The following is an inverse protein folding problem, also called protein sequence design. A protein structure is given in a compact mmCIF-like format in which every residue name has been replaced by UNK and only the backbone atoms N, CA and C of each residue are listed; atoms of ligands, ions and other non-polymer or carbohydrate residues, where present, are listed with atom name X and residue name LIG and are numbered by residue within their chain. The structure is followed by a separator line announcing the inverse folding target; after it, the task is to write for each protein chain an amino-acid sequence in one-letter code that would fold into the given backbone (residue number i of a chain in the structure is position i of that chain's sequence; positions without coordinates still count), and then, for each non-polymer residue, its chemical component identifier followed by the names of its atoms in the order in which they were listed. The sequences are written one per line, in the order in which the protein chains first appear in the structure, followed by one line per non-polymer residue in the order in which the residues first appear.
data_IF_326172099049
#
_entry.id   IF_326172099049
#
_cell.length_a   1.000
_cell.length_b   1.000
_cell.length_c   1.000
_cell.angle_alpha   90.00
_cell.angle_beta   90.00
_cell.angle_gamma   90.00
#
_symmetry.space_group_name_H-M   'P 1'
#
loop_
_entity.id
_entity.type
_entity.pdbx_description
1 polymer ?
#
# COMPACT_ATOMS: atom_id res chain seq x y z
N UNK A 1 26.62 18.01 14.75
CA UNK A 1 25.52 17.50 15.01
C UNK A 1 24.55 17.93 13.25
N UNK A 2 24.95 18.87 12.35
CA UNK A 2 24.86 18.95 11.11
C UNK A 2 24.72 17.44 10.24
N UNK A 3 25.93 16.76 10.05
CA UNK A 3 25.92 15.49 9.35
C UNK A 3 24.93 14.22 9.54
N UNK A 4 25.61 14.25 11.19
CA UNK A 4 24.52 12.68 11.73
C UNK A 4 23.16 12.95 10.82
N UNK A 5 22.91 13.99 10.81
CA UNK A 5 21.26 14.07 10.97
C UNK A 5 20.92 13.84 8.92
N UNK A 6 21.76 14.80 8.30
CA UNK A 6 21.80 14.45 6.69
C UNK A 6 22.00 13.20 6.55
N UNK A 7 23.41 12.45 6.89
CA UNK A 7 22.73 11.03 6.89
C UNK A 7 21.64 10.18 7.37
N UNK A 8 21.00 10.35 8.40
CA UNK A 8 19.80 10.00 8.73
C UNK A 8 18.60 10.01 7.50
N UNK A 9 18.24 11.40 7.10
CA UNK A 9 17.73 11.83 6.23
C UNK A 9 17.83 11.03 5.02
N UNK A 10 19.34 10.65 4.38
CA UNK A 10 19.46 10.32 3.37
C UNK A 10 18.99 8.64 3.07
N UNK A 11 19.48 8.18 4.28
CA UNK A 11 19.44 6.51 4.40
C UNK A 11 17.58 6.64 4.44
N UNK A 12 16.60 7.30 4.96
CA UNK A 12 15.35 7.30 5.00
C UNK A 12 15.15 7.47 3.56
N UNK A 13 15.54 8.61 2.80
CA UNK A 13 15.27 8.79 1.27
C UNK A 13 15.24 7.20 0.75
N UNK A 14 16.41 6.80 0.60
CA UNK A 14 16.88 5.48 -0.24
C UNK A 14 15.90 4.39 0.32
N UNK A 15 15.88 4.00 1.37
CA UNK A 15 14.94 3.36 2.44
C UNK A 15 13.33 3.75 1.42
N UNK A 16 13.13 4.68 1.67
CA UNK A 16 11.41 5.29 0.43
C UNK A 16 11.75 4.72 -0.87
N UNK A 17 13.03 5.26 -1.82
CA UNK A 17 12.87 4.97 -2.88
C UNK A 17 12.90 3.18 -3.41
N UNK A 18 13.65 2.95 -2.97
CA UNK A 18 13.87 0.91 -2.78
C UNK A 18 12.18 0.35 -2.65
N UNK A 19 11.53 1.37 -1.69
CA UNK A 19 10.16 0.45 -1.11
C UNK A 19 9.18 0.94 -2.19
N UNK A 20 9.13 2.19 -2.47
CA UNK A 20 8.16 2.55 -3.56
C UNK A 20 8.27 2.19 -5.24
N UNK A 21 9.56 2.05 -5.20
CA UNK A 21 10.12 1.49 -6.71
C UNK A 21 9.71 0.29 -6.85
N UNK A 22 10.10 -0.71 -6.04
CA UNK A 22 9.46 -2.15 -5.62
C UNK A 22 8.46 -2.59 -5.66
N UNK A 23 7.17 -2.01 -4.95
CA UNK A 23 6.02 -2.03 -4.68
C UNK A 23 5.42 -1.46 -6.54
N UNK A 24 5.78 -0.44 -7.02
CA UNK A 24 5.89 0.11 -8.66
C UNK A 24 5.95 -1.32 -9.59
N UNK A 25 6.93 -1.87 -9.05
CA UNK A 25 7.28 -3.08 -10.08
C UNK A 25 6.28 -4.50 -9.64
N UNK A 26 5.51 -4.10 -8.57
CA UNK A 26 5.08 -5.60 -8.24
C UNK A 26 3.92 -5.99 -9.49
N UNK A 27 3.14 -5.41 -10.06
CA UNK A 27 2.78 -5.88 -11.56
C UNK A 27 3.74 -7.02 -12.33
N UNK A 28 4.81 -6.51 -12.61
CA UNK A 28 5.75 -7.83 -13.14
C UNK A 28 5.66 -9.06 -12.54
N UNK A 29 5.89 -8.87 -11.02
CA UNK A 29 5.62 -9.98 -10.16
C UNK A 29 4.94 -10.91 -10.26
N UNK A 30 3.38 -10.17 -10.12
CA UNK A 30 2.22 -11.17 -10.71
C UNK A 30 2.00 -11.43 -11.41
N UNK A 31 2.29 -11.03 -13.07
CA UNK A 31 2.89 -11.53 -14.27
C UNK A 31 3.46 -12.66 -15.08
N UNK A 32 4.39 -13.42 -13.35
CA UNK A 32 4.83 -14.75 -13.31
C UNK A 32 4.08 -15.55 -12.93
N UNK A 33 2.86 -15.14 -12.37
CA UNK A 33 2.17 -15.73 -11.96
C UNK A 33 1.04 -16.12 -12.49
N UNK A 34 0.67 -16.32 -14.02
CA UNK A 34 -0.69 -16.30 -15.17
C UNK A 34 -1.56 -17.11 -14.41
N UNK A 35 -1.76 -18.32 -13.91
CA UNK A 35 -2.39 -19.16 -14.02
C UNK A 35 -2.78 -20.00 -12.37
N UNK A 36 -2.40 -19.04 -11.63
CA UNK A 36 -2.74 -19.21 -10.17
C UNK A 36 -3.75 -18.24 -9.52
N UNK A 37 -4.66 -18.21 -9.46
CA UNK A 37 -6.14 -17.43 -8.64
C UNK A 37 -5.17 -15.83 -7.82
N UNK A 38 -6.23 -14.92 -8.11
CA UNK A 38 -5.45 -14.16 -6.90
C UNK A 38 -5.57 -14.47 -5.23
N UNK A 39 -7.06 -15.43 -5.20
CA UNK A 39 -6.99 -15.62 -3.56
C UNK A 39 -5.85 -16.70 -3.45
N UNK A 40 -5.40 -17.61 -3.87
CA UNK A 40 -4.00 -18.76 -3.79
C UNK A 40 -2.79 -17.62 -3.48
N UNK A 41 -2.57 -16.19 -4.68
CA UNK A 41 -1.51 -15.81 -4.69
C UNK A 41 -1.49 -14.75 -3.48
N UNK A 42 -2.59 -14.47 -2.51
CA UNK A 42 -3.05 -13.89 -1.26
C UNK A 42 -2.35 -15.17 -0.18
N UNK A 43 -2.96 -15.97 -0.24
CA UNK A 43 -2.68 -16.65 0.92
C UNK A 43 -1.25 -17.20 1.10
N UNK A 44 -0.81 -17.19 -0.62
CA UNK A 44 0.90 -17.71 -0.22
C UNK A 44 1.67 -16.41 0.24
N UNK A 45 1.38 -15.45 -0.22
CA UNK A 45 1.76 -14.04 0.16
C UNK A 45 1.69 -13.98 2.00
N UNK A 46 0.66 -13.97 2.22
CA UNK A 46 0.37 -14.58 3.76
C UNK A 46 1.25 -15.07 4.54
N UNK A 47 0.95 -16.24 4.18
CA UNK A 47 1.82 -17.63 4.94
C UNK A 47 3.55 -17.20 4.66
N UNK A 48 3.84 -17.11 3.96
CA UNK A 48 5.26 -17.22 3.21
C UNK A 48 5.86 -15.64 4.15
N UNK A 49 4.93 -14.70 4.08
CA UNK A 49 5.18 -13.36 5.08
C UNK A 49 5.58 -13.73 6.19
N UNK A 50 4.33 -14.35 6.75
CA UNK A 50 4.07 -15.05 8.28
C UNK A 50 5.63 -15.91 9.15
N UNK A 51 5.87 -16.36 7.65
CA UNK A 51 7.06 -17.72 8.08
C UNK A 51 8.24 -16.54 8.37
N UNK A 52 8.67 -15.78 7.32
CA UNK A 52 9.83 -14.91 7.38
C UNK A 52 9.77 -14.15 8.09
N UNK A 53 8.74 -13.32 8.44
CA UNK A 53 8.71 -12.37 10.19
C UNK A 53 8.59 -13.01 10.89
N UNK A 54 7.81 -14.06 11.49
CA UNK A 54 8.25 -14.83 12.43
C UNK A 54 9.59 -15.23 12.82
N UNK A 55 10.25 -15.93 11.56
CA UNK A 55 11.99 -16.48 11.58
C UNK A 55 12.81 -15.21 12.06
N UNK A 56 12.33 -13.68 11.25
CA UNK A 56 13.15 -12.64 12.04
C UNK A 56 12.92 -11.97 13.91
N UNK A 57 11.96 -12.10 13.67
CA UNK A 57 11.46 -12.37 15.37
C UNK A 57 11.67 -13.33 16.12
N UNK A 58 11.82 -14.34 15.97
CA UNK A 58 12.59 -15.50 16.61
C UNK A 58 14.17 -15.28 16.66
N UNK A 59 14.66 -15.11 15.99
CA UNK A 59 16.28 -15.13 15.74
C UNK A 59 16.56 -13.49 16.63
N UNK A 60 15.75 -12.22 16.67
CA UNK A 60 15.87 -11.14 17.45
C UNK A 60 15.22 -11.29 18.84
N UNK A 61 14.69 -12.35 19.29
CA UNK A 61 14.39 -12.96 21.07
C UNK A 61 13.12 -11.70 20.95
N UNK A 62 12.51 -11.14 19.45
CA UNK A 62 11.25 -10.22 20.24
C UNK A 62 9.84 -10.76 20.27
N UNK A 63 9.74 -11.54 21.07
CA UNK A 63 8.06 -11.69 21.16
C UNK A 63 7.46 -11.74 22.45
N UNK A 64 8.02 -10.80 23.43
CA UNK A 64 7.70 -10.09 24.27
C UNK A 64 6.04 -9.56 24.66
N UNK A 65 5.83 -8.71 23.09
CA UNK A 65 4.82 -8.00 22.89
C UNK A 65 3.70 -9.12 22.59
N UNK A 66 3.46 -9.66 22.52
CA UNK A 66 2.97 -11.17 21.44
C UNK A 66 1.50 -11.11 23.11
N UNK A 67 2.18 -11.73 23.74
CA UNK A 67 0.85 -12.37 25.36
C UNK A 67 0.33 -10.95 25.43
N UNK A 68 0.85 -9.81 25.30
CA UNK A 68 -0.36 -8.30 25.83
C UNK A 68 -1.05 -8.12 24.63
N UNK A 69 -0.57 -7.96 23.40
CA UNK A 69 -1.16 -7.65 21.84
C UNK A 69 -2.86 -8.65 22.09
N UNK A 70 -2.28 -9.80 22.49
CA UNK A 70 -3.59 -11.20 22.44
C UNK A 70 -4.48 -10.84 23.56
N UNK A 71 -3.96 -10.10 25.38
CA UNK A 71 -5.12 -9.98 26.09
C UNK A 71 -5.62 -8.79 25.45
N UNK A 72 -5.31 -7.82 24.72
CA UNK A 72 -6.06 -6.62 24.87
C UNK A 72 -7.22 -6.82 23.59
N UNK A 73 -8.26 -6.57 23.67
CA UNK A 73 -9.45 -6.54 22.92
C UNK A 73 -9.85 -5.18 21.67
N UNK A 74 -9.36 -4.19 23.04
CA UNK A 74 -9.18 -2.86 21.90
C UNK A 74 -7.53 -3.34 20.34
N UNK A 75 -6.37 -3.95 21.01
CA UNK A 75 -5.24 -4.16 20.40
C UNK A 75 -6.17 -5.15 18.74
N UNK A 76 -6.37 -5.89 19.51
CA UNK A 76 -6.93 -6.99 19.08
C UNK A 76 -7.66 -6.41 17.66
N UNK A 77 -8.99 -5.79 18.08
CA UNK A 77 -10.24 -5.30 17.41
C UNK A 77 -9.51 -4.41 16.42
N UNK A 78 -8.62 -3.76 16.45
CA UNK A 78 -7.70 -2.58 15.56
C UNK A 78 -7.29 -3.48 14.83
N UNK A 79 -6.07 -4.42 15.30
CA UNK A 79 -5.23 -5.26 14.19
C UNK A 79 -6.09 -6.03 13.27
N UNK A 80 -7.53 -6.82 13.63
CA UNK A 80 -8.57 -7.62 12.37
C UNK A 80 -9.29 -6.51 11.40
N UNK A 81 -9.34 -5.37 12.35
CA UNK A 81 -9.75 -4.44 11.19
C UNK A 81 -8.87 -3.96 10.13
N UNK A 82 -7.47 -3.46 10.32
CA UNK A 82 -6.18 -3.34 9.73
C UNK A 82 -5.73 -4.38 8.99
N UNK A 83 -6.33 -5.66 9.07
CA UNK A 83 -5.64 -6.94 8.97
C UNK A 83 -6.96 -7.02 7.83
N UNK A 84 -8.14 -7.25 7.66
CA UNK A 84 -9.18 -6.96 6.80
C UNK A 84 -8.66 -6.59 5.71
N UNK A 85 -8.75 -5.11 5.95
CA UNK A 85 -8.26 -3.29 5.24
C UNK A 85 -7.61 -4.01 4.32
N UNK A 86 -6.34 -4.58 4.63
CA UNK A 86 -5.00 -5.21 4.54
C UNK A 86 -5.30 -6.03 3.24
N UNK A 87 -5.99 -7.20 3.95
CA UNK A 87 -6.55 -8.19 2.71
C UNK A 87 -7.47 -7.64 1.28
N UNK A 88 -8.58 -6.86 1.80
CA UNK A 88 -9.24 -6.76 0.78
C UNK A 88 -8.56 -5.78 -0.49
N UNK A 89 -7.29 -4.97 0.26
CA UNK A 89 -6.31 -4.07 -0.61
C UNK A 89 -5.57 -5.00 -1.58
N UNK A 90 -4.80 -6.25 -0.74
CA UNK A 90 -3.87 -6.85 -1.40
C UNK A 90 -5.08 -7.85 -2.56
N UNK A 91 -5.93 -8.18 -2.28
CA UNK A 91 -6.92 -9.19 -3.11
C UNK A 91 -7.40 -8.14 -4.04
N UNK A 92 -7.95 -7.37 -4.26
CA UNK A 92 -8.00 -6.40 -5.09
C UNK A 92 -7.49 -5.81 -6.04
N UNK A 93 -5.86 -5.78 -5.30
CA UNK A 93 -4.88 -5.26 -6.28
C UNK A 93 -4.31 -6.87 -6.98
N UNK A 94 -3.81 -7.77 -6.28
CA UNK A 94 -3.65 -8.74 -7.30
C UNK A 94 -4.55 -8.91 -8.33
N UNK A 95 -5.95 -9.34 -7.99
CA UNK A 95 -7.07 -9.34 -9.40
C UNK A 95 -7.02 -8.07 -9.70
N UNK A 96 -7.05 -6.60 -9.75
CA UNK A 96 -6.40 -5.94 -11.07
C UNK A 96 -5.67 -6.47 -11.89
N UNK A 97 -3.73 -6.62 -11.38
CA UNK A 97 -3.14 -6.82 -12.36
C UNK A 97 -3.09 -8.22 -12.68
N UNK A 98 -4.17 -9.00 -12.19
CA UNK A 98 -4.28 -10.64 -12.80
C UNK A 98 -4.91 -10.47 -14.20
N UNK A 99 -6.18 -9.32 -14.27
CA UNK A 99 -7.07 -8.65 -14.97
C UNK A 99 -6.86 -7.80 -16.28
N UNK A 100 -5.72 -7.40 -16.15
CA UNK A 100 -4.62 -6.31 -17.19
C UNK A 100 -6.07 -4.79 -16.21
N UNK A 101 -5.96 -4.86 -15.18
CA UNK A 101 -6.27 -3.01 -14.68
C UNK A 101 -5.03 -2.64 -13.88
N UNK A 102 -3.63 -2.89 -14.13
CA UNK A 102 -3.20 -2.15 -13.56
C UNK A 102 -3.25 -0.39 -13.77
N UNK A 103 -3.44 0.72 -14.54
CA UNK A 103 -3.86 1.52 -14.70
C UNK A 103 -4.70 2.09 -14.05
N UNK A 104 -6.37 0.95 -13.82
CA UNK A 104 -7.00 1.61 -12.87
C UNK A 104 -6.63 1.39 -11.38
N UNK A 105 -5.66 0.49 -10.77
CA UNK A 105 -5.43 0.58 -9.54
C UNK A 105 -4.04 1.33 -9.41
N UNK A 106 -3.30 2.29 -10.54
CA UNK A 106 -2.55 3.03 -10.12
C UNK A 106 -3.56 4.36 -9.79
N UNK A 107 -4.71 4.39 -10.13
CA UNK A 107 -5.39 5.53 -10.00
C UNK A 107 -5.88 5.43 -8.44
N UNK A 108 -6.16 3.97 -8.08
CA UNK A 108 -6.43 3.94 -6.18
C UNK A 108 -5.23 4.95 -5.56
N UNK A 109 -4.29 4.30 -5.34
CA UNK A 109 -2.91 4.79 -5.13
C UNK A 109 -2.69 6.44 -5.12
N UNK A 110 -2.81 6.50 -6.40
CA UNK A 110 -3.08 8.12 -6.45
C UNK A 110 -4.10 9.09 -5.85
N UNK A 111 -4.90 8.60 -5.49
CA UNK A 111 -6.18 8.95 -5.00
C UNK A 111 -5.71 8.53 -3.06
N UNK A 112 -5.02 7.95 -2.48
CA UNK A 112 -4.79 8.02 -1.59
C UNK A 112 -4.25 8.99 -0.32
N UNK A 113 -3.63 9.94 -1.13
CA UNK A 113 -3.25 11.03 -0.29
C UNK A 113 -4.29 12.04 -0.02
N UNK A 114 -5.21 11.83 -0.82
CA UNK A 114 -7.01 12.89 -1.04
C UNK A 114 -7.82 12.55 0.31
N UNK A 115 -7.34 10.53 0.19
CA UNK A 115 -8.53 10.09 1.24
C UNK A 115 -8.25 10.22 2.26
N UNK A 116 -6.83 10.49 2.92
CA UNK A 116 -6.19 10.60 3.83
C UNK A 116 -6.73 12.02 4.45
N UNK A 117 -6.53 12.88 3.95
CA UNK A 117 -6.72 14.13 4.12
C UNK A 117 -8.38 14.21 4.32
N UNK A 118 -9.33 13.84 3.95
CA UNK A 118 -10.71 12.98 4.19
C UNK A 118 -11.01 12.70 5.25
N UNK A 119 -10.49 11.37 5.48
CA UNK A 119 -10.36 10.54 6.74
C UNK A 119 -9.89 11.00 8.05
N UNK A 120 -8.78 12.18 8.06
CA UNK A 120 -8.48 13.19 9.07
C UNK A 120 -9.37 14.10 9.16
N UNK A 121 -9.99 14.83 8.44
CA UNK A 121 -11.24 15.11 8.73
C UNK A 121 -12.36 14.70 9.23
N UNK A 122 -12.76 13.76 8.79
CA UNK A 122 -14.04 13.21 9.32
C UNK A 122 -13.60 12.18 10.51
N UNK A 123 -12.66 11.86 10.52
CA UNK A 123 -12.17 10.92 11.79
C UNK A 123 -11.54 11.35 13.25
N UNK A 124 -10.09 11.99 12.84
CA UNK A 124 -9.36 12.78 13.23
C UNK A 124 -9.82 14.13 13.87
N UNK A 125 -10.95 14.31 13.09
CA UNK A 125 -11.54 16.51 13.58
C UNK A 125 -10.41 16.78 13.05
N UNK A 126 -9.32 16.41 12.08
CA UNK A 126 -8.24 17.25 11.90
C UNK A 126 -8.74 18.42 10.77
N UNK A 127 -8.78 19.89 10.71
CA UNK A 127 -8.96 20.83 10.05
C UNK A 127 -8.23 20.75 8.97
N UNK A 128 -8.73 20.74 7.63
CA UNK A 128 -7.75 20.49 6.56
C UNK A 128 -7.97 21.97 5.72
N UNK A 129 -6.78 22.58 4.96
CA UNK A 129 -6.71 23.55 4.48
C UNK A 129 -7.09 24.42 3.72
N UNK A 130 -7.81 25.29 2.36
CA UNK A 130 -8.42 25.66 1.60
C UNK A 130 -7.66 25.11 0.44
N UNK A 131 -6.19 24.55 0.16
CA UNK A 131 -6.07 24.16 -0.66
C UNK A 131 -5.88 23.00 -0.92
N UNK A 132 -6.40 22.13 0.62
CA UNK A 132 -6.71 20.99 0.32
C UNK A 132 -8.11 20.58 0.20
N UNK A 133 -8.48 21.44 0.38
CA UNK A 133 -10.24 21.61 0.09
C UNK A 133 -10.32 21.06 -1.24
N UNK A 134 -9.81 22.65 -1.95
CA UNK A 134 -10.05 22.85 -3.46
C UNK A 134 -9.13 21.23 -4.27
N UNK A 135 -8.00 21.03 -4.19
CA UNK A 135 -7.27 19.48 -3.74
C UNK A 135 -8.35 18.17 -3.87
N UNK A 136 -8.96 18.42 -3.00
CA UNK A 136 -10.00 17.10 -2.62
C UNK A 136 -11.49 17.41 -3.81
N UNK A 137 -11.80 18.63 -3.80
CA UNK A 137 -12.67 19.25 -4.92
C UNK A 137 -12.70 18.50 -6.24
N UNK A 138 -11.03 19.05 -6.97
CA UNK A 138 -10.72 18.24 -7.89
C UNK A 138 -10.46 17.25 -8.12
N UNK A 139 -10.42 16.13 -7.41
CA UNK A 139 -9.97 15.41 -7.15
C UNK A 139 -11.30 13.98 -7.37
N UNK A 140 -12.34 14.73 -6.94
CA UNK A 140 -13.73 14.07 -6.68
C UNK A 140 -14.40 14.46 -8.00
N UNK A 141 -14.37 15.75 -8.57
CA UNK A 141 -14.79 15.89 -10.14
C UNK A 141 -13.72 15.32 -11.12
N UNK A 142 -12.62 14.81 -10.90
CA UNK A 142 -12.26 13.60 -11.72
C UNK A 142 -12.39 12.83 -11.50
N UNK A 143 -13.07 11.76 -10.36
CA UNK A 143 -13.41 10.70 -9.84
C UNK A 143 -15.27 10.82 -11.01
N UNK A 144 -15.84 11.65 -10.45
CA UNK A 144 -17.08 11.86 -11.26
C UNK A 144 -17.21 11.68 -12.91
N UNK A 145 -15.71 12.70 -13.45
CA UNK A 145 -15.98 12.50 -14.64
C UNK A 145 -15.78 11.33 -15.41
N UNK A 146 -14.38 10.25 -14.47
CA UNK A 146 -14.06 8.78 -15.28
C UNK A 146 -15.82 8.19 -15.12
N UNK A 147 -16.44 8.43 -13.85
CA UNK A 147 -17.94 7.75 -14.01
C UNK A 147 -18.74 7.75 -14.95
N UNK A 148 -18.76 9.18 -15.03
CA UNK A 148 -19.55 9.67 -16.75
C UNK A 148 -19.61 9.37 -17.84
N UNK A 149 -17.94 8.96 -18.09
CA UNK A 149 -17.40 9.33 -19.38
C UNK A 149 -17.10 7.85 -19.80
N UNK A 150 -16.64 6.78 -18.53
CA UNK A 150 -16.53 5.40 -18.57
C UNK A 150 -17.90 4.58 -18.35
N UNK A 151 -19.18 5.48 -18.01
CA UNK A 151 -20.41 4.72 -17.73
C UNK A 151 -20.05 3.69 -16.18
N UNK A 152 -19.08 3.85 -15.47
CA UNK A 152 -18.54 2.78 -14.89
C UNK A 152 -17.93 3.43 -13.71
N UNK A 153 -18.52 3.42 -12.22
CA UNK A 153 -17.73 3.69 -11.29
C UNK A 153 -16.49 3.10 -10.98
N UNK A 154 -15.01 3.90 -11.26
CA UNK A 154 -13.88 3.27 -10.80
C UNK A 154 -13.52 2.52 -9.71
N UNK A 155 -14.55 1.51 -9.27
CA UNK A 155 -14.33 1.01 -7.95
C UNK A 155 -13.42 0.39 -7.77
N UNK A 156 -12.03 -0.02 -8.34
CA UNK A 156 -11.17 -0.88 -8.56
C UNK A 156 -9.96 0.52 -7.30
N UNK A 157 -10.18 1.61 -8.22
CA UNK A 157 -9.72 2.86 -7.54
C UNK A 157 -9.97 2.97 -6.43
N UNK A 158 -11.30 3.20 -6.08
CA UNK A 158 -11.94 3.44 -5.32
C UNK A 158 -11.74 2.44 -3.76
N UNK A 159 -11.81 0.99 -4.10
CA UNK A 159 -11.87 0.41 -3.00
C UNK A 159 -9.96 0.07 -2.85
N UNK A 160 -9.31 0.64 -3.90
CA UNK A 160 -8.17 0.61 -3.26
C UNK A 160 -7.28 1.37 -2.52
N UNK A 161 -7.75 2.83 -2.71
CA UNK A 161 -7.44 3.85 -2.20
C UNK A 161 -8.16 4.27 -0.89
N UNK A 162 -9.94 3.76 -0.43
CA UNK A 162 -10.16 3.69 1.06
C UNK A 162 -9.44 2.73 1.75
N UNK A 163 -9.28 1.60 1.39
CA UNK A 163 -9.13 0.16 1.92
C UNK A 163 -7.21 0.47 2.34
N UNK A 164 -6.77 1.59 1.73
CA UNK A 164 -5.47 1.54 2.35
C UNK A 164 -5.15 3.00 3.10
N UNK A 165 -6.09 3.81 2.76
CA UNK A 165 -6.43 5.25 3.60
C UNK A 165 -7.24 4.64 5.12
N UNK A 166 -7.94 4.25 4.89
CA UNK A 166 -8.30 3.72 6.15
C UNK A 166 -7.24 2.46 7.37
N UNK A 167 -6.38 1.74 6.30
CA UNK A 167 -5.44 0.98 6.68
C UNK A 167 -4.66 1.88 7.51
N UNK A 168 -4.15 3.24 7.00
CA UNK A 168 -2.69 4.03 7.45
C UNK A 168 -3.56 5.00 8.39
N UNK A 169 -4.81 5.00 8.47
CA UNK A 169 -5.88 5.64 9.96
C UNK A 169 -5.32 4.57 10.84
N UNK A 170 -5.75 3.39 10.97
CA UNK A 170 -5.56 2.60 12.23
C UNK A 170 -4.20 2.17 12.55
N UNK A 171 -3.32 2.44 11.51
CA UNK A 171 -2.19 1.99 11.69
C UNK A 171 -1.43 3.19 12.05
N UNK A 172 -1.80 4.43 12.44
CA UNK A 172 -1.30 5.61 12.80
C UNK A 172 -1.61 5.84 14.10
N UNK A 173 -3.25 4.99 14.47
CA UNK A 173 -3.20 5.23 15.76
C UNK A 173 -3.14 3.52 16.57
N UNK A 174 -2.40 2.56 16.05
CA UNK A 174 -2.21 1.49 16.58
C UNK A 174 -0.98 1.48 17.54
N UNK A 175 -0.96 0.47 18.57
CA UNK A 175 0.04 0.80 19.41
C UNK A 175 1.23 -0.12 19.14
N UNK A 176 1.37 -1.04 18.38
CA UNK A 176 2.46 -1.57 17.63
C UNK A 176 3.26 -0.96 16.51
N UNK A 177 4.86 -1.11 16.71
CA UNK A 177 5.64 -0.93 15.65
C UNK A 177 5.00 -1.84 14.23
N UNK A 178 5.86 -0.89 13.52
CA UNK A 178 5.82 -1.88 11.99
C UNK A 178 5.88 -2.77 11.97
N UNK A 179 6.78 -3.90 12.57
CA UNK A 179 7.04 -4.93 12.51
C UNK A 179 6.30 -6.11 13.01
N UNK A 180 6.43 -5.47 14.27
CA UNK A 180 5.27 -6.26 15.54
C UNK A 180 3.76 -6.35 14.60
N UNK A 181 2.93 -4.58 13.84
CA UNK A 181 1.86 -5.09 13.93
C UNK A 181 1.69 -5.85 12.15
N UNK A 182 2.26 -6.05 11.56
CA UNK A 182 2.78 -6.60 10.22
C UNK A 182 2.81 -8.58 10.71
N UNK A 183 3.58 -8.68 11.97
CA UNK A 183 3.49 -9.53 12.06
C UNK A 183 2.06 -10.37 12.65
N UNK A 184 0.83 -9.68 13.90
CA UNK A 184 0.41 -9.45 14.09
C UNK A 184 -1.09 -9.40 13.16
N UNK A 185 -0.74 -8.76 12.07
CA UNK A 185 -2.07 -8.76 10.87
C UNK A 185 -1.69 -10.31 10.28
N UNK A 186 -0.83 -10.52 10.42
CA UNK A 186 -0.75 -11.99 9.30
C UNK A 186 -0.39 -12.85 9.81
N UNK A 187 -0.31 -12.85 11.81
CA UNK A 187 -1.37 -14.08 12.31
C UNK A 187 -2.46 -13.94 12.67
N UNK A 188 -3.33 -13.36 12.28
CA UNK A 188 -4.57 -12.92 12.15
C UNK A 188 -5.50 -13.52 10.88
N UNK A 189 -4.28 -13.32 9.86
CA UNK A 189 -4.95 -14.17 8.45
C UNK A 189 -4.50 -14.92 8.32
N UNK A 190 -3.57 -15.82 9.51
CA UNK A 190 -2.68 -17.34 8.88
C UNK A 190 -3.87 -17.97 8.77
N UNK A 191 -4.49 -18.34 9.62
CA UNK A 191 -5.45 -19.64 9.74
C UNK A 191 -6.75 -19.31 8.33
N UNK A 192 -7.41 -18.22 7.90
CA UNK A 192 -8.14 -18.41 6.52
C UNK A 192 -7.23 -19.09 5.60
N UNK A 193 -6.06 -18.09 5.41
CA UNK A 193 -5.01 -18.22 3.98
C UNK A 193 -4.82 -20.15 4.44
N UNK A 194 -4.32 -20.66 5.33
CA UNK A 194 -3.81 -22.19 5.73
C UNK A 194 -5.10 -22.93 4.94
N UNK A 195 -6.23 -22.85 5.98
CA UNK A 195 -7.58 -23.49 5.09
C UNK A 195 -7.92 -23.06 3.91
N UNK A 196 -7.85 -22.04 3.47
CA UNK A 196 -7.81 -21.92 2.05
C UNK A 196 -6.98 -22.66 1.30
N UNK A 197 -5.61 -22.97 1.35
CA UNK A 197 -4.69 -23.73 1.07
C UNK A 197 -4.92 -24.78 1.04
N UNK A 198 -5.42 -25.49 2.08
CA UNK A 198 -5.44 -26.63 2.65
C UNK A 198 -6.76 -27.52 1.34
N UNK A 199 -8.09 -26.47 1.07
CA UNK A 199 -9.19 -26.84 0.37
C UNK A 199 -8.51 -26.62 -0.65
N UNK A 200 -7.88 -25.58 -1.39
CA UNK A 200 -7.02 -26.28 -2.98
C UNK A 200 -6.83 -27.36 -2.96
N UNK A 201 -5.58 -27.74 -2.36
CA UNK A 201 -4.92 -28.97 -2.28
C UNK A 201 -5.86 -30.19 -2.28
N UNK A 202 -6.69 -29.86 -0.93
CA UNK A 202 -7.47 -31.12 -1.60
C UNK A 202 -8.36 -31.33 -2.96
N UNK A 203 -8.96 -30.19 -3.66
CA UNK A 203 -9.98 -30.37 -4.70
C UNK A 203 -9.26 -30.47 -6.09
N UNK A 204 -7.48 -30.34 -6.05
CA UNK A 204 -6.62 -30.16 -7.29
C UNK A 204 -6.48 -29.14 -8.00
N UNK A 205 -7.32 -28.02 -7.51
CA UNK A 205 -7.11 -26.78 -7.82
C UNK A 205 -6.11 -25.87 -7.03
N UNK A 206 -5.01 -26.34 -6.49
CA UNK A 206 -3.65 -25.88 -6.11
C UNK A 206 -2.87 -25.47 -7.21
N UNK A 207 -2.08 -24.48 -7.03
CA UNK A 207 -1.14 -24.37 -7.81
C UNK A 207 0.22 -24.38 -6.69
N UNK A 208 -0.02 -24.73 -5.59
CA UNK A 208 1.24 -24.96 -4.66
C UNK A 208 0.79 -25.89 -3.72
N UNK A 209 1.19 -26.76 -3.35
CA UNK A 209 2.88 -27.52 -4.40
C UNK A 209 2.07 -28.09 -5.29
N UNK A 210 2.83 -27.55 -6.80
CA UNK A 210 2.20 -27.71 -7.81
C UNK A 210 3.70 -28.30 -8.33
N UNK A 211 3.16 -28.96 -9.81
CA UNK A 211 4.46 -29.90 -10.45
C UNK A 211 5.90 -28.93 -11.34
N UNK A 212 4.83 -27.59 -11.28
CA UNK A 212 6.08 -26.51 -11.40
C UNK A 212 6.95 -25.95 -10.69
N UNK A 213 8.22 -26.15 -10.54
CA UNK A 213 8.76 -25.74 -9.58
C UNK A 213 9.32 -24.38 -9.77
N UNK A 214 9.32 -23.67 -10.70
CA UNK A 214 8.97 -22.13 -11.41
C UNK A 214 8.04 -21.58 -10.62
N UNK A 215 6.89 -22.04 -10.49
CA UNK A 215 5.46 -20.98 -10.42
C UNK A 215 5.51 -21.32 -8.70
N UNK A 216 5.74 -23.13 -8.23
CA UNK A 216 5.94 -22.87 -6.50
C UNK A 216 7.17 -22.03 -6.03
N UNK A 217 8.72 -21.72 -6.17
CA UNK A 217 9.60 -20.61 -6.31
C UNK A 217 9.32 -19.28 -6.62
N UNK A 218 8.11 -18.71 -7.27
CA UNK A 218 7.42 -17.77 -7.15
C UNK A 218 6.70 -17.42 -6.19
N UNK A 219 6.06 -18.42 -5.87
CA UNK A 219 4.78 -18.28 -4.86
C UNK A 219 5.67 -18.24 -3.38
N UNK A 220 6.55 -18.79 -2.83
CA UNK A 220 7.57 -18.73 -2.11
C UNK A 220 7.98 -17.35 -1.83
N UNK A 221 8.60 -16.74 -3.16
CA UNK A 221 9.15 -15.98 -3.22
C UNK A 221 8.01 -14.30 -2.30
N UNK A 222 7.30 -14.72 -2.68
CA UNK A 222 5.99 -13.38 -2.37
C UNK A 222 6.29 -12.97 -1.00
N UNK A 223 6.85 -14.15 0.05
CA UNK A 223 7.11 -13.85 1.40
C UNK A 223 8.25 -12.41 1.42
N UNK A 224 9.59 -12.72 0.82
CA UNK A 224 10.61 -11.88 0.81
C UNK A 224 9.82 -10.78 0.22
N UNK A 225 9.21 -10.70 -1.16
CA UNK A 225 8.76 -9.50 -2.20
C UNK A 225 7.53 -8.71 -0.94
N UNK A 226 6.98 -9.42 -0.54
CA UNK A 226 6.11 -8.52 0.43
C UNK A 226 6.86 -7.73 1.95
N UNK A 227 7.53 -8.72 2.53
CA UNK A 227 8.06 -8.58 3.49
C UNK A 227 9.27 -7.48 3.82
N UNK A 228 10.01 -6.98 2.57
CA UNK A 228 11.27 -6.70 2.40
C UNK A 228 10.88 -4.93 2.30
N UNK A 229 9.94 -4.72 1.14
CA UNK A 229 9.94 -3.19 0.94
C UNK A 229 9.02 -3.02 2.27
N UNK A 230 7.99 -3.61 2.64
CA UNK A 230 7.93 -3.07 4.26
C UNK A 230 8.57 -2.73 5.29
N UNK A 231 9.60 -3.94 5.26
CA UNK A 231 10.43 -3.45 6.00
C UNK A 231 11.64 -2.11 5.69
N UNK A 232 11.76 -1.77 5.24
CA UNK A 232 12.44 -0.40 3.86
C UNK A 232 11.26 0.77 4.30
N UNK A 233 9.95 0.26 4.00
CA UNK A 233 8.88 1.45 4.32
C UNK A 233 9.49 1.77 5.83
N UNK A 234 8.90 1.00 6.97
CA UNK A 234 9.67 1.28 7.95
C UNK A 234 10.32 1.91 8.40
N UNK A 235 11.54 2.00 8.01
CA UNK A 235 12.95 2.11 8.02
C UNK A 235 12.54 3.84 7.59
N UNK A 236 12.20 3.57 6.73
CA UNK A 236 11.88 5.36 5.86
C UNK A 236 10.84 6.59 6.64
N UNK A 237 9.56 5.49 7.10
CA UNK A 237 8.84 6.43 7.53
C UNK A 237 9.17 6.78 9.49
N UNK A 238 10.28 6.35 10.14
CA UNK A 238 10.93 6.66 11.20
C UNK A 238 12.12 7.39 11.46
N UNK A 239 12.65 7.91 9.71
CA UNK A 239 13.20 8.88 9.62
C UNK A 239 13.25 10.27 9.10
N UNK A 240 11.68 10.11 7.76
CA UNK A 240 11.58 11.20 7.32
C UNK A 240 10.01 11.47 7.72
N UNK A 241 10.06 12.86 7.39
CA UNK A 241 8.92 13.52 7.59
C UNK A 241 7.65 13.03 6.89
N UNK A 242 6.39 12.79 7.53
CA UNK A 242 4.97 12.20 6.55
C UNK A 242 4.92 12.74 5.41
N UNK A 243 4.69 14.17 5.40
CA UNK A 243 5.32 14.99 3.90
C UNK A 243 6.09 14.31 2.78
N UNK A 244 7.29 14.15 3.37
CA UNK A 244 8.30 13.84 2.75
C UNK A 244 7.92 12.29 2.45
N UNK A 245 7.89 11.05 3.00
CA UNK A 245 7.32 9.93 2.80
C UNK A 245 6.22 10.10 1.90
N UNK A 246 5.24 10.84 2.23
CA UNK A 246 3.98 11.38 1.29
C UNK A 246 4.43 11.22 -0.51
N UNK A 247 5.42 12.29 -0.38
CA UNK A 247 6.10 12.45 -1.57
C UNK A 247 6.79 11.11 -2.79
N UNK A 248 7.62 10.52 -1.48
CA UNK A 248 8.14 9.46 -2.31
C UNK A 248 7.04 7.98 -2.61
N UNK A 249 5.85 8.40 -1.63
CA UNK A 249 4.53 7.56 -2.37
C UNK A 249 3.74 7.43 -3.59
N UNK A 250 4.14 8.78 -4.24
CA UNK A 250 3.75 8.87 -5.63
C UNK A 250 4.68 8.19 -6.76
N UNK A 251 5.62 7.55 -6.42
CA UNK A 251 6.97 6.75 -7.37
C UNK A 251 6.02 5.17 -7.53
N UNK A 252 5.39 4.58 -6.74
CA UNK A 252 4.87 3.01 -7.06
C UNK A 252 3.55 3.82 -7.99
N UNK A 253 2.28 4.39 -8.05
CA UNK A 253 1.60 4.33 -9.18
C UNK A 253 2.38 5.22 -10.00
N UNK A 254 3.31 5.85 -10.21
CA UNK A 254 3.45 6.56 -11.37
C UNK A 254 4.32 5.21 -12.21
N UNK A 255 5.05 4.53 -11.69
CA UNK A 255 5.65 3.16 -12.30
C UNK A 255 4.43 1.87 -13.12
N UNK A 256 3.03 2.04 -12.25
CA UNK A 256 2.14 1.04 -12.72
C UNK A 256 1.75 1.13 -13.54
N UNK A 257 1.38 3.09 -13.38
CA UNK A 257 0.69 3.52 -14.45
C UNK A 257 1.49 3.42 -15.89
N UNK A 258 2.89 3.70 -16.27
CA UNK A 258 3.34 3.65 -17.24
C UNK A 258 3.77 2.22 -17.25
N UNK A 259 3.80 1.18 -16.63
CA UNK A 259 3.62 0.00 -16.70
C UNK A 259 2.10 -0.51 -17.46
N UNK A 260 1.42 -0.15 -16.81
CA UNK A 260 -0.22 -0.28 -17.48
C UNK A 260 -0.19 -0.21 -19.17
N UNK A 261 0.12 1.29 -18.99
CA UNK A 261 -0.06 1.93 -20.75
C UNK A 261 1.15 1.50 -21.80
N UNK A 262 2.47 1.29 -21.15
CA UNK A 262 2.87 0.95 -22.47
C UNK A 262 3.49 -0.28 -22.24
N UNK A 263 3.90 -0.73 -21.29
CA UNK A 263 4.33 -2.18 -21.31
C UNK A 263 3.37 -3.38 -21.42
N UNK A 264 1.68 -3.24 -20.39
CA UNK A 264 0.98 -3.86 -20.52
C UNK A 264 -0.19 -3.40 -21.32
N UNK A 265 0.09 -2.19 -22.35
CA UNK A 265 -0.88 -2.26 -23.22
C UNK A 265 -2.03 -2.00 -22.90
N UNK A 266 -2.34 -1.43 -21.77
CA UNK A 266 -4.20 -1.33 -21.54
C UNK A 266 -4.55 0.15 -22.22
N UNK A 267 -6.07 -0.54 -22.79
CA UNK A 267 -6.82 0.72 -23.33
C UNK A 267 -6.86 2.17 -22.21
N UNK A 268 -6.07 3.24 -22.85
CA UNK A 268 -6.02 4.58 -21.83
C UNK A 268 -6.76 5.77 -23.08
N UNK A 269 -7.47 5.46 -23.08
CA UNK A 269 -8.22 6.98 -23.93
C UNK A 269 -8.34 8.01 -23.50
N UNK A 270 -9.06 9.33 -24.42
CA UNK A 270 -9.08 10.18 -24.05
C UNK A 270 -9.45 11.01 -22.30
N UNK A 271 -10.51 10.22 -22.54
CA UNK A 271 -11.56 10.44 -21.94
C UNK A 271 -11.06 9.98 -19.90
N UNK A 272 -10.35 8.79 -20.48
CA UNK A 272 -9.52 8.36 -18.64
C UNK A 272 -8.73 9.12 -18.83
N UNK A 273 -7.70 9.50 -19.81
CA UNK A 273 -6.72 10.71 -19.67
C UNK A 273 -7.15 12.14 -18.72
N UNK A 274 -8.29 12.64 -19.04
CA UNK A 274 -8.56 13.64 -18.74
C UNK A 274 -9.02 13.55 -17.29
N UNK A 275 -9.69 12.58 -16.81
CA UNK A 275 -10.08 12.00 -14.84
C UNK A 275 -8.82 12.17 -14.04
N UNK A 276 -7.56 11.10 -15.20
CA UNK A 276 -6.06 10.83 -14.31
C UNK A 276 -5.45 12.78 -14.19
N UNK A 277 -5.62 13.27 -15.32
CA UNK A 277 -5.08 14.83 -15.27
C UNK A 277 -5.90 15.88 -14.13
N UNK A 278 -7.02 15.72 -14.31
CA UNK A 278 -8.10 16.12 -12.80
C UNK A 278 -7.09 15.71 -11.37
N UNK A 279 -6.81 14.75 -11.38
CA UNK A 279 -6.64 14.53 -10.07
C UNK A 279 -4.82 14.38 -10.09
N UNK A 280 -4.45 14.26 -11.09
CA UNK A 280 -2.98 15.01 -11.11
C UNK A 280 -2.74 16.37 -10.20
N UNK A 281 -3.64 17.30 -11.17
CA UNK A 281 -3.74 18.69 -10.82
C UNK A 281 -3.79 18.55 -9.14
N UNK A 282 -4.87 17.63 -8.53
CA UNK A 282 -5.01 17.93 -7.16
C UNK A 282 -4.19 17.49 -6.40
N UNK A 283 -3.31 16.19 -6.63
CA UNK A 283 -2.13 16.05 -5.95
C UNK A 283 -1.17 17.22 -6.27
N UNK A 284 -0.56 17.74 -7.05
CA UNK A 284 0.02 19.06 -7.60
C UNK A 284 -0.16 19.92 -6.60
N UNK A 285 -1.56 20.24 -6.71
CA UNK A 285 -1.76 21.32 -5.99
C UNK A 285 -1.72 21.01 -4.25
N UNK A 286 -2.34 19.88 -3.92
CA UNK A 286 -1.40 19.23 -2.42
C UNK A 286 -0.35 19.13 -2.35
N UNK A 287 0.93 19.06 -2.83
CA UNK A 287 1.95 18.84 -3.06
C UNK A 287 2.65 20.02 -2.49
N UNK A 288 2.49 21.40 -3.58
CA UNK A 288 3.18 22.63 -3.62
C UNK A 288 2.30 23.02 -2.28
N UNK A 289 1.14 23.52 -1.70
CA UNK A 289 1.14 23.75 -0.32
C UNK A 289 1.58 22.80 0.70
N UNK A 290 1.92 21.40 0.44
CA UNK A 290 2.78 21.16 1.29
C UNK A 290 3.91 21.52 1.70
N UNK A 291 4.62 21.32 0.18
CA UNK A 291 6.13 22.12 0.31
C UNK A 291 6.10 23.83 0.69
N UNK A 292 5.48 24.73 -0.25
CA UNK A 292 5.73 25.87 0.52
C UNK A 292 6.03 26.14 2.08
N UNK A 293 5.19 25.58 2.69
CA UNK A 293 4.77 25.42 4.14
C UNK A 293 6.48 25.05 4.94
N UNK A 294 6.96 24.20 4.12
CA UNK A 294 8.39 23.62 4.69
C UNK A 294 9.53 24.79 4.59
N UNK A 295 9.37 25.81 3.49
CA UNK A 295 10.19 26.68 3.41
C UNK A 295 9.94 27.59 4.24
N UNK A 296 8.62 28.07 4.50
CA UNK A 296 8.30 29.33 5.32
C UNK A 296 8.84 28.89 6.71
N UNK A 297 8.53 27.46 7.42
CA UNK A 297 9.18 26.95 8.27
C UNK A 297 10.18 26.91 8.92
N UNK A 298 11.55 26.55 8.27
CA UNK A 298 13.07 26.71 7.93
C UNK A 298 13.45 28.29 8.12
N UNK A 299 13.05 28.93 7.30
CA UNK A 299 13.43 30.38 7.23
C UNK A 299 13.02 31.30 8.47
N UNK A 300 11.63 30.51 9.04
CA UNK A 300 10.84 31.56 10.53
C UNK A 300 11.92 30.79 11.43
N UNK A 301 12.45 29.60 11.73
CA UNK A 301 12.98 29.51 12.46
C UNK A 301 15.11 29.48 12.52
N UNK A 302 15.33 30.15 11.66
CA UNK A 302 16.82 30.63 11.33
C UNK A 302 16.69 31.88 11.47
N UNK A 303 15.54 32.84 11.45
CA UNK A 303 15.92 34.61 12.13
C UNK A 303 14.98 34.61 13.55
#
# INVERSE_FOLDING_TARGET
MSTARASRASVGAWAATLAFTWWGFFPLYFRLLPNVSPAEVLANRIVWSLLLVGAVLTWRSRWSWLPQALRSWRVMGSFVGSALLLSANWLTYIWAVSNGHVVDASLGYFMTPLINVALGYFVLGERPRRAQWIALAIAATGVAWLTASTGRLPWIGLVLGLSFGAYGLLRKVASLGALEGLTLETIILAPAAIVGMAIWWRSTATSFPGPDATTNAWLIGLGPATTLPLLLFAVAARRLTMTTLGLFQYLSPTIQFLLGVWLFREPFGSARFAGFVLIWIALALYSLDGWRRRTTRVVAAEG
#
